data_IF_237097269833
#
_entry.id   IF_237097269833
#
_cell.length_a   1.000
_cell.length_b   1.000
_cell.length_c   1.000
_cell.angle_alpha   90.00
_cell.angle_beta   90.00
_cell.angle_gamma   90.00
#
_symmetry.space_group_name_H-M   'P 1'
#
loop_
_entity.id
_entity.type
_entity.pdbx_description
1 polymer ?
#
# COMPACT_ATOMS: atom_id res chain seq x y z
N UNK A 1 5.24 4.25 12.60
CA UNK A 1 5.73 4.64 11.34
C UNK A 1 5.07 4.38 10.34
N UNK A 2 3.92 3.48 10.71
CA UNK A 2 2.83 3.51 9.38
C UNK A 2 1.72 4.10 9.73
N UNK A 3 0.86 4.27 8.75
CA UNK A 3 -0.59 5.26 8.78
C UNK A 3 -1.44 4.22 7.98
N UNK A 4 -2.51 3.85 8.77
CA UNK A 4 -3.46 3.19 7.83
C UNK A 4 -4.37 4.17 7.64
N UNK A 5 -4.48 3.95 5.83
CA UNK A 5 -5.84 4.73 5.20
C UNK A 5 -7.07 4.19 4.73
N UNK A 6 -8.40 4.28 4.97
CA UNK A 6 -9.11 3.94 4.98
C UNK A 6 -9.71 4.26 3.29
N UNK A 7 -10.30 3.87 2.84
CA UNK A 7 -10.70 3.98 1.45
C UNK A 7 -12.41 4.09 1.32
N UNK A 8 -12.82 5.03 0.92
CA UNK A 8 -13.86 4.80 0.29
C UNK A 8 -14.47 3.71 -0.90
N UNK A 9 -15.09 2.96 -0.15
CA UNK A 9 -15.70 1.38 -1.16
C UNK A 9 -17.36 2.07 -1.00
N UNK A 10 -17.40 1.89 -3.04
CA UNK A 10 -18.72 1.93 -3.64
C UNK A 10 -19.18 0.92 -3.86
N UNK A 11 -20.04 0.52 -3.88
CA UNK A 11 -20.41 -1.37 -4.40
C UNK A 11 -22.00 -0.91 -4.52
N UNK A 12 -22.15 -2.16 -5.74
CA UNK A 12 -23.28 -2.80 -5.79
C UNK A 12 -23.66 -4.15 -6.44
N UNK A 13 -24.44 -4.77 -6.48
CA UNK A 13 -24.65 -6.02 -7.06
C UNK A 13 -23.84 -6.24 -8.28
N UNK A 14 -23.06 -5.52 -8.96
CA UNK A 14 -22.21 -5.63 -9.59
C UNK A 14 -20.76 -5.85 -9.09
N UNK A 15 -20.48 -5.24 -8.14
CA UNK A 15 -18.94 -5.79 -7.25
C UNK A 15 -19.04 -3.78 -6.68
N UNK A 16 -17.61 -3.77 -6.38
CA UNK A 16 -17.11 -3.28 -5.36
C UNK A 16 -16.10 -2.16 -6.33
N UNK A 17 -15.96 -1.05 -6.04
CA UNK A 17 -14.82 0.14 -6.45
C UNK A 17 -14.60 1.17 -5.77
N UNK A 18 -13.04 1.36 -5.53
CA UNK A 18 -12.35 2.12 -4.85
C UNK A 18 -11.27 2.95 -5.62
N UNK A 19 -11.54 4.37 -5.34
CA UNK A 19 -11.22 5.70 -6.52
C UNK A 19 -9.68 5.68 -5.20
N UNK A 20 -9.04 6.34 -5.91
CA UNK A 20 -7.43 6.88 -5.26
C UNK A 20 -7.68 8.17 -6.15
N UNK A 21 -8.21 9.36 -4.70
CA UNK A 21 -7.78 10.57 -5.71
C UNK A 21 -7.01 11.17 -5.12
N UNK A 22 -6.06 12.25 -5.69
CA UNK A 22 -5.14 12.73 -4.94
C UNK A 22 -5.45 14.03 -3.79
N UNK A 23 -4.92 14.79 -3.33
CA UNK A 23 -5.47 16.14 -2.58
C UNK A 23 -7.25 15.55 -1.94
N UNK A 24 -7.75 14.42 -1.74
CA UNK A 24 -8.50 14.16 -1.03
C UNK A 24 -8.01 12.69 -0.05
N UNK A 25 -8.44 11.02 -1.28
CA UNK A 25 -7.85 10.06 0.09
C UNK A 25 -6.74 10.11 0.28
N UNK A 26 -5.84 10.63 -0.97
CA UNK A 26 -4.10 10.59 -0.78
C UNK A 26 -3.44 11.70 -0.46
N UNK A 27 -2.79 11.90 0.69
CA UNK A 27 -2.33 13.12 1.27
C UNK A 27 -0.92 13.85 0.25
N UNK A 28 -1.01 13.46 -0.80
CA UNK A 28 0.43 13.64 -1.64
C UNK A 28 -0.35 13.72 -3.18
N UNK A 29 0.45 14.54 -3.95
CA UNK A 29 0.21 14.00 -5.32
C UNK A 29 0.79 13.39 -6.12
N UNK A 30 -0.13 12.06 -6.53
CA UNK A 30 0.17 11.09 -7.33
C UNK A 30 1.05 11.20 -8.67
N UNK A 31 2.49 10.95 -8.88
CA UNK A 31 3.13 11.28 -10.11
C UNK A 31 3.53 9.82 -10.95
N UNK A 32 3.45 8.55 -10.33
CA UNK A 32 3.58 7.35 -10.44
C UNK A 32 2.60 6.50 -9.56
N UNK A 33 2.36 5.08 -10.40
CA UNK A 33 1.51 4.46 -10.29
C UNK A 33 2.41 2.99 -11.05
N UNK A 34 2.83 1.72 -9.96
CA UNK A 34 3.51 0.53 -10.36
C UNK A 34 2.24 -0.50 -9.08
N UNK A 35 2.53 -1.56 -9.85
CA UNK A 35 1.80 -3.03 -9.33
C UNK A 35 2.66 -4.00 -9.19
N UNK A 36 2.93 -5.15 -8.13
CA UNK A 36 3.64 -6.38 -8.12
C UNK A 36 3.25 -7.19 -8.08
N UNK A 37 3.05 -8.47 -9.39
CA UNK A 37 2.33 -9.08 -9.83
C UNK A 37 3.32 -10.31 -9.68
N UNK A 38 2.54 -11.95 -10.01
CA UNK A 38 3.31 -12.68 -10.65
C UNK A 38 4.33 -13.19 -9.49
N UNK A 39 4.70 -12.59 -8.12
CA UNK A 39 5.21 -13.13 -7.28
C UNK A 39 5.51 -14.54 -6.97
N UNK A 40 6.79 -15.14 -7.02
CA UNK A 40 6.94 -16.22 -6.35
C UNK A 40 6.64 -16.26 -4.65
N UNK A 41 6.20 -17.16 -4.43
CA UNK A 41 5.47 -17.20 -2.82
C UNK A 41 7.03 -17.48 -1.59
N UNK A 42 7.12 -16.21 -0.73
CA UNK A 42 7.87 -16.48 -0.14
C UNK A 42 9.32 -15.69 -0.29
N UNK A 43 9.25 -14.95 -1.15
CA UNK A 43 10.70 -14.06 -1.71
C UNK A 43 10.53 -12.74 -1.39
N UNK A 44 11.06 -12.10 -0.04
CA UNK A 44 11.12 -11.04 0.71
C UNK A 44 11.89 -10.07 -0.62
N UNK A 45 11.23 -9.34 -0.14
CA UNK A 45 11.94 -7.76 -1.10
C UNK A 45 11.52 -6.32 -0.76
N UNK A 46 11.88 -5.44 -1.11
CA UNK A 46 12.32 -3.99 -0.53
C UNK A 46 13.48 -3.53 -0.14
N UNK A 47 13.93 -4.02 0.82
CA UNK A 47 14.99 -3.27 1.27
C UNK A 47 15.84 -2.35 1.43
N UNK A 48 15.13 -1.25 1.00
CA UNK A 48 15.65 0.05 0.73
C UNK A 48 14.73 0.75 1.28
N UNK A 49 15.55 2.18 1.46
CA UNK A 49 14.46 3.22 1.97
C UNK A 49 14.59 4.70 1.09
N UNK A 50 13.68 5.28 0.95
CA UNK A 50 13.41 6.48 0.10
C UNK A 50 14.04 8.01 0.76
N UNK A 51 14.37 8.83 0.26
CA UNK A 51 15.04 10.06 0.64
C UNK A 51 13.40 10.91 0.40
N UNK A 52 12.94 11.22 -0.49
CA UNK A 52 12.17 12.26 -0.62
C UNK A 52 10.59 11.19 -0.86
N UNK A 53 10.78 10.16 -1.61
CA UNK A 53 9.28 9.48 -2.00
C UNK A 53 9.00 9.23 -1.20
N UNK A 54 7.56 9.14 -0.60
CA UNK A 54 6.59 9.07 -0.12
C UNK A 54 5.50 8.23 -0.60
N UNK A 55 5.04 7.40 -0.35
CA UNK A 55 3.91 6.07 -1.20
C UNK A 55 2.86 5.59 -0.31
N UNK A 56 1.77 5.36 -0.72
CA UNK A 56 0.81 4.84 0.02
C UNK A 56 0.82 2.95 -0.63
N UNK A 57 0.85 2.20 -0.01
CA UNK A 57 0.79 0.38 -0.34
C UNK A 57 -0.70 -0.08 -0.32
N UNK A 58 -1.35 -0.59 -1.18
CA UNK A 58 -2.36 -1.29 -1.15
C UNK A 58 -2.62 -2.85 -2.14
N UNK A 59 -2.74 -3.76 -1.18
CA UNK A 59 -2.53 -5.32 -1.33
C UNK A 59 -4.42 -5.47 -2.49
N UNK A 60 -3.89 -5.91 -3.68
CA UNK A 60 -5.35 -5.66 -4.57
C UNK A 60 -5.65 -6.81 -4.59
N UNK A 61 -5.23 -7.91 -3.77
CA UNK A 61 -5.28 -9.67 -4.09
C UNK A 61 -4.49 -9.77 -3.12
N UNK A 62 -5.28 -11.24 -2.46
CA UNK A 62 -4.18 -12.19 -1.50
C UNK A 62 -3.94 -11.02 0.06
N UNK A 63 -2.67 -11.41 0.21
CA UNK A 63 -2.23 -10.93 1.43
C UNK A 63 -0.64 -10.74 1.32
N UNK A 64 0.05 -9.93 1.81
CA UNK A 64 1.09 -9.05 2.01
C UNK A 64 1.64 -8.84 3.04
N UNK A 65 3.03 -9.27 3.85
CA UNK A 65 3.20 -8.48 4.89
C UNK A 65 4.09 -7.55 4.74
N UNK A 66 4.08 -6.05 5.66
CA UNK A 66 5.26 -5.10 4.89
C UNK A 66 5.94 -4.69 6.77
N UNK A 67 6.96 -4.68 6.81
CA UNK A 67 8.25 -4.48 7.79
C UNK A 67 8.24 -2.64 7.47
N UNK A 68 8.46 -2.22 8.24
CA UNK A 68 8.83 -0.46 8.23
C UNK A 68 10.17 -0.55 9.46
N UNK A 69 10.78 0.20 8.79
CA UNK A 69 12.14 0.32 9.98
C UNK A 69 12.41 2.07 9.56
N UNK A 70 12.51 2.53 10.84
CA UNK A 70 13.01 3.83 10.77
C UNK A 70 14.25 3.83 11.38
N UNK A 71 15.11 3.25 11.84
CA UNK A 71 16.27 3.10 12.36
C UNK A 71 16.68 2.76 13.95
N UNK A 72 15.50 2.97 14.41
CA UNK A 72 15.03 2.32 16.07
C UNK A 72 13.63 1.84 16.30
N UNK A 73 13.23 1.69 15.86
CA UNK A 73 12.01 1.03 15.71
C UNK A 73 11.66 0.20 14.17
N UNK A 74 10.67 -0.89 14.78
CA UNK A 74 10.79 -2.35 13.63
C UNK A 74 8.67 -2.00 14.02
N UNK A 75 8.35 -2.46 12.60
CA UNK A 75 6.69 -2.27 12.66
C UNK A 75 6.09 -3.15 11.71
N UNK A 76 5.85 -4.71 11.85
CA UNK A 76 5.17 -5.26 10.88
C UNK A 76 3.90 -5.07 10.75
N UNK A 77 3.31 -4.83 9.44
CA UNK A 77 1.96 -4.71 9.30
C UNK A 77 1.46 -5.96 7.99
N UNK A 78 0.48 -6.61 8.05
CA UNK A 78 -0.35 -7.09 6.91
C UNK A 78 -1.54 -6.71 6.30
N UNK A 79 -1.11 -6.30 5.22
CA UNK A 79 -2.42 -5.49 4.03
C UNK A 79 -2.76 -7.19 3.81
N UNK A 80 -3.83 -6.96 3.30
CA UNK A 80 -5.01 -8.10 2.81
C UNK A 80 -6.16 -7.52 2.16
N UNK A 81 -6.61 -8.25 0.79
CA UNK A 81 -7.91 -8.03 -0.11
C UNK A 81 -9.17 -8.67 0.63
#
# INVERSE_FOLDING_TARGET
MIKLINFNVIGDARGSLVALEQSKDIPFDIKRVYYLYGMQSCVPRGFHAHKDTVQVAVCLNGSCEILMDDGITKETITLNS
#
